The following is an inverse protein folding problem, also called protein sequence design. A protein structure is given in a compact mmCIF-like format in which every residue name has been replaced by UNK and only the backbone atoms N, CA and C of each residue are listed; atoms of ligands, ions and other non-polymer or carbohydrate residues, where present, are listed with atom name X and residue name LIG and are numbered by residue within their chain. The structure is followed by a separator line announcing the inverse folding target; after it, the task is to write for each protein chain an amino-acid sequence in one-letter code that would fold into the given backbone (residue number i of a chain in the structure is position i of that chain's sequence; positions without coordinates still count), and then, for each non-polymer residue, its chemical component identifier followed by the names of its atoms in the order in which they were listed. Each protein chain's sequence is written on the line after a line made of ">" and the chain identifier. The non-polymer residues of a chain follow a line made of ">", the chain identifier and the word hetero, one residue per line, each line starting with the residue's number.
data_IF_106633060994
#
_entry.id   IF_106633060994
#
_cell.length_a   1.000
_cell.length_b   1.000
_cell.length_c   1.000
_cell.angle_alpha   90.00
_cell.angle_beta   90.00
_cell.angle_gamma   90.00
#
_symmetry.space_group_name_H-M   'P 1'
#
loop_
_entity.id
_entity.type
_entity.pdbx_description
1 polymer ?
#
# COMPACT_ATOMS: atom_id res chain seq x y z
N UNK A 1 -3.78 -15.45 -16.00
CA UNK A 1 -3.34 -14.00 -15.23
C UNK A 1 -2.78 -13.34 -15.61
N UNK A 2 -2.84 -11.70 -15.43
CA UNK A 2 -1.78 -10.68 -15.66
C UNK A 2 -0.55 -11.06 -14.75
N UNK A 3 0.58 -10.76 -15.41
CA UNK A 3 1.76 -11.32 -15.36
C UNK A 3 2.15 -9.79 -13.95
N UNK A 4 1.53 -9.07 -13.95
CA UNK A 4 2.07 -7.84 -13.27
C UNK A 4 0.89 -7.57 -12.11
N UNK A 5 1.71 -7.13 -11.02
CA UNK A 5 1.13 -7.32 -9.42
C UNK A 5 0.94 -5.67 -9.02
N UNK A 6 1.59 -4.88 -9.90
CA UNK A 6 1.71 -3.27 -9.43
C UNK A 6 0.64 -3.28 -8.80
N UNK A 7 0.37 -1.90 -7.79
CA UNK A 7 -0.69 -0.80 -7.35
C UNK A 7 0.04 0.49 -7.27
N UNK A 8 -0.59 1.73 -7.46
CA UNK A 8 0.12 2.88 -7.22
C UNK A 8 0.03 3.14 -5.27
N UNK A 9 -0.96 2.36 -4.77
CA UNK A 9 -1.43 2.99 -3.41
C UNK A 9 -0.30 2.70 -2.20
N UNK A 10 0.90 2.04 -2.61
CA UNK A 10 1.86 1.98 -1.47
C UNK A 10 2.84 3.12 -1.60
N UNK A 11 2.86 3.95 -3.02
CA UNK A 11 3.51 4.90 -3.35
C UNK A 11 2.94 6.64 -2.82
N UNK A 12 1.87 6.59 -3.37
CA UNK A 12 1.24 7.81 -3.26
C UNK A 12 -0.02 7.92 -2.36
N UNK A 13 -0.26 7.10 -1.26
CA UNK A 13 -1.60 6.88 -0.22
C UNK A 13 -1.15 7.05 0.90
N UNK A 14 -2.25 7.24 1.82
CA UNK A 14 -2.24 6.53 3.44
C UNK A 14 -3.69 6.32 3.58
N UNK A 15 -4.09 5.07 4.29
CA UNK A 15 -5.45 4.81 4.20
C UNK A 15 -5.56 4.92 5.94
N UNK A 16 -6.70 5.01 6.38
CA UNK A 16 -7.03 5.42 7.66
C UNK A 16 -7.90 4.78 8.46
N UNK A 17 -8.04 3.91 9.88
CA UNK A 17 -9.07 3.43 10.14
C UNK A 17 -9.76 4.36 11.04
N UNK A 18 -11.11 4.49 11.38
CA UNK A 18 -11.92 5.08 12.33
C UNK A 18 -11.23 5.25 13.33
N UNK A 19 -10.44 4.23 13.81
CA UNK A 19 -9.65 5.00 15.18
C UNK A 19 -8.28 5.87 15.16
N UNK A 20 -8.29 6.11 13.29
CA UNK A 20 -6.82 6.93 13.03
C UNK A 20 -5.74 5.86 12.68
N UNK A 21 -5.38 4.30 13.12
CA UNK A 21 -4.52 3.36 12.71
C UNK A 21 -4.12 3.73 10.83
N UNK A 22 -2.94 3.70 11.10
CA UNK A 22 -2.60 3.88 8.98
C UNK A 22 -2.42 2.59 8.88
N UNK A 23 -3.07 2.23 7.58
CA UNK A 23 -2.88 1.01 6.77
C UNK A 23 -2.68 1.03 5.49
N UNK A 24 -1.63 0.51 4.55
CA UNK A 24 -1.56 0.44 3.31
C UNK A 24 -2.58 0.17 2.20
N UNK A 25 -4.08 -0.17 2.34
CA UNK A 25 -4.77 0.13 1.74
C UNK A 25 -6.05 -0.41 2.80
N UNK A 26 -7.35 0.44 2.00
CA UNK A 26 -8.62 -0.48 2.55
C UNK A 26 -8.74 -2.06 2.48
N UNK A 27 -8.74 -2.42 1.72
CA UNK A 27 -9.19 -3.77 1.17
C UNK A 27 -8.28 -4.96 1.94
N UNK A 28 -6.72 -4.75 2.43
CA UNK A 28 -6.24 -5.47 3.37
C UNK A 28 -7.15 -5.61 4.53
N UNK A 29 -8.19 -5.39 5.03
CA UNK A 29 -8.72 -5.71 6.34
C UNK A 29 -9.32 -6.91 5.96
N UNK A 30 -9.34 -7.75 4.79
CA UNK A 30 -9.91 -9.00 4.44
C UNK A 30 -8.72 -9.77 3.90
N UNK A 31 -8.39 -10.58 3.82
CA UNK A 31 -7.44 -11.98 3.37
C UNK A 31 -6.45 -11.21 3.38
N UNK A 32 -5.87 -10.74 4.70
CA UNK A 32 -4.65 -10.23 4.58
C UNK A 32 -3.88 -10.72 5.86
N UNK A 33 -2.71 -11.29 6.01
CA UNK A 33 -2.36 -11.49 7.71
C UNK A 33 -2.29 -10.50 8.66
N UNK A 34 -1.98 -9.08 8.35
CA UNK A 34 -1.57 -8.12 9.50
C UNK A 34 -2.81 -6.93 8.94
N UNK A 35 -3.47 -7.27 8.66
CA UNK A 35 -5.16 -6.40 8.10
C UNK A 35 -3.85 -5.07 7.29
N UNK A 36 -2.80 -5.20 6.80
CA UNK A 36 -2.09 -4.02 6.46
C UNK A 36 -1.56 -2.79 7.21
N UNK A 37 -2.34 -3.21 8.53
CA UNK A 37 -1.36 -2.01 9.63
C UNK A 37 -0.24 -1.96 9.52
N UNK A 38 0.50 -0.65 9.28
CA UNK A 38 1.83 -0.05 9.83
C UNK A 38 2.07 0.08 10.72
N UNK A 39 3.33 -1.13 11.02
CA UNK A 39 3.60 -0.51 12.50
C UNK A 39 4.91 -0.48 12.44
N UNK A 40 5.64 0.12 13.55
CA UNK A 40 6.96 -0.01 13.88
C UNK A 40 7.86 -0.79 14.17
N UNK A 41 9.08 -0.21 14.43
CA UNK A 41 10.31 -1.39 15.09
C UNK A 41 9.56 -1.66 15.97
N UNK A 42 9.48 -1.42 17.27
CA UNK A 42 8.61 -1.61 18.36
C UNK A 42 7.63 -2.58 18.48
N UNK A 43 6.78 -2.59 17.20
CA UNK A 43 5.23 -3.08 17.49
C UNK A 43 4.12 -2.55 17.71
N UNK A 44 4.30 -0.90 18.09
CA UNK A 44 3.11 0.10 18.20
C UNK A 44 3.00 0.09 16.51
N UNK A 45 1.27 0.63 16.63
CA UNK A 45 0.58 1.02 15.52
C UNK A 45 1.19 2.79 15.19
N UNK A 46 1.20 2.80 13.90
CA UNK A 46 1.47 4.32 13.16
C UNK A 46 0.02 4.57 13.48
N UNK A 47 -0.55 6.09 14.09
CA UNK A 47 -1.27 6.50 14.26
C UNK A 47 -1.81 7.84 13.53
N UNK A 48 -2.78 8.45 12.86
CA UNK A 48 -2.68 9.95 12.39
C UNK A 48 -2.64 10.40 13.34
N UNK A 49 -3.62 10.66 14.39
CA UNK A 49 -3.35 11.43 15.68
C UNK A 49 -2.34 11.77 16.46
N UNK A 50 -1.19 11.43 16.23
CA UNK A 50 -0.02 11.21 16.83
C UNK A 50 1.39 11.23 16.57
N UNK A 51 1.26 10.13 15.41
CA UNK A 51 2.87 10.09 14.75
C UNK A 51 3.20 10.85 13.26
N UNK A 52 4.07 10.87 12.73
CA UNK A 52 4.62 11.31 11.36
C UNK A 52 3.80 10.72 10.24
N UNK A 53 3.40 11.30 9.57
CA UNK A 53 3.00 10.69 8.26
C UNK A 53 4.20 9.90 7.44
N UNK A 54 4.91 11.03 7.27
CA UNK A 54 5.83 10.51 6.39
C UNK A 54 6.88 9.62 6.88
N UNK A 55 7.06 9.17 8.20
CA UNK A 55 7.78 8.60 8.95
C UNK A 55 7.01 7.03 8.77
N UNK A 56 5.36 7.02 8.75
CA UNK A 56 4.40 5.69 8.35
C UNK A 56 4.88 5.29 6.86
N UNK A 57 4.97 6.17 6.37
CA UNK A 57 5.10 5.66 4.37
C UNK A 57 6.47 4.89 4.38
N UNK A 58 7.65 4.83 5.07
CA UNK A 58 8.37 3.93 5.15
C UNK A 58 8.08 2.66 6.64
N UNK A 59 6.70 2.54 6.91
CA UNK A 59 7.02 1.17 7.58
C UNK A 59 7.21 0.15 6.60
N UNK A 60 7.50 -1.18 7.36
CA UNK A 60 7.99 -2.38 6.82
C UNK A 60 7.40 -2.55 6.13
N UNK A 61 6.19 -3.28 6.55
CA UNK A 61 4.99 -3.35 5.03
C UNK A 61 5.15 -2.98 3.98
N UNK A 62 4.72 -1.91 3.92
CA UNK A 62 5.21 -1.07 2.79
C UNK A 62 6.14 -0.96 1.91
N UNK A 63 7.62 -1.04 2.70
CA UNK A 63 8.95 -1.51 1.53
C UNK A 63 8.83 -2.93 1.28
N UNK A 64 7.74 -3.75 1.63
CA UNK A 64 7.84 -5.77 1.57
C UNK A 64 7.01 -5.71 0.35
N UNK A 65 6.31 -4.63 0.42
CA UNK A 65 4.96 -4.61 -0.68
C UNK A 65 5.30 -3.65 -1.77
N UNK A 66 5.79 -2.96 -1.95
CA UNK A 66 6.92 -2.38 -2.99
C UNK A 66 7.38 -3.22 -3.66
N UNK A 67 8.39 -4.10 -2.83
CA UNK A 67 9.94 -4.63 -3.71
C UNK A 67 9.22 -5.85 -3.85
N UNK A 68 7.62 -6.71 -3.60
CA UNK A 68 6.93 -7.47 -4.18
C UNK A 68 6.10 -7.28 -5.62
N UNK A 69 5.44 -6.10 -5.41
CA UNK A 69 5.32 -5.39 -6.53
C UNK A 69 6.30 -5.10 -7.46
N UNK A 70 7.37 -4.57 -7.44
CA UNK A 70 8.11 -4.67 -8.63
C UNK A 70 9.19 -5.86 -8.93
N UNK A 71 8.74 -6.61 -8.49
CA UNK A 71 9.37 -7.96 -8.69
C UNK A 71 8.06 -9.16 -9.55
N UNK A 72 7.26 -8.39 -9.46
CA UNK A 72 6.24 -9.00 -10.17
C UNK A 72 5.31 -10.00 -9.49
N UNK A 73 5.49 -9.93 -8.08
CA UNK A 73 5.63 -10.75 -6.85
C UNK A 73 3.46 -10.55 -6.27
N UNK A 74 3.04 -11.45 -5.89
CA UNK A 74 1.72 -10.76 -5.09
C UNK A 74 2.45 -10.80 -3.65
N UNK A 75 2.16 -9.87 -3.06
CA UNK A 75 2.26 -10.07 -1.53
C UNK A 75 1.32 -10.48 -0.69
N UNK A 76 1.13 -10.90 0.46
CA UNK A 76 0.15 -11.78 1.29
C UNK A 76 -0.56 -10.85 1.43
N UNK A 77 -0.28 -9.27 1.77
CA UNK A 77 -1.41 -8.12 1.90
C UNK A 77 -2.56 -7.97 0.93
N UNK A 78 -2.18 -8.75 -0.55
CA UNK A 78 -2.52 -7.93 -1.25
C UNK A 78 -3.53 -8.92 -2.19
N UNK A 79 -4.00 -10.36 -1.41
CA UNK A 79 -4.56 -11.23 -1.69
C UNK A 79 -5.97 -11.44 -1.99
N UNK A 80 -6.84 -9.98 -1.06
CA UNK A 80 -8.45 -9.87 -1.66
C UNK A 80 -8.28 -9.50 -3.14
N UNK A 81 -7.36 -8.71 -3.73
CA UNK A 81 -6.97 -8.34 -5.46
C UNK A 81 -6.56 -9.33 -6.15
N UNK A 82 -6.14 -10.41 -5.38
CA UNK A 82 -5.34 -11.45 -6.29
C UNK A 82 -7.04 -12.79 -6.22
N UNK A 83 -7.52 -12.37 -5.34
CA UNK A 83 -8.61 -13.91 -5.30
C UNK A 83 -9.69 -12.42 -6.19
N UNK A 84 -9.36 -11.56 -6.23
CA UNK A 84 -10.82 -11.05 -6.98
C UNK A 84 -10.61 -11.20 -8.71
N UNK A 85 -9.07 -11.23 -8.89
CA UNK A 85 -8.91 -10.66 -10.46
C UNK A 85 -9.12 -12.45 -11.03
N UNK A 86 -8.19 -13.43 -10.05
CA UNK A 86 -8.40 -15.13 -10.79
C UNK A 86 -9.81 -15.46 -10.69
N UNK A 87 -10.79 -15.11 -10.20
CA UNK A 87 -11.73 -15.31 -10.35
C UNK A 87 -13.09 -14.13 -11.41
N UNK A 88 -11.93 -13.25 -12.14
CA UNK A 88 -12.86 -12.69 -13.32
C UNK A 88 -13.49 -11.37 -12.99
N UNK A 89 -12.72 -10.85 -11.63
CA UNK A 89 -13.75 -9.67 -10.80
C UNK A 89 -12.53 -8.57 -10.85
N UNK A 90 -13.16 -7.65 -11.49
CA UNK A 90 -12.05 -6.58 -11.33
C UNK A 90 -11.64 -6.12 -9.99
N UNK A 91 -10.32 -5.93 -10.00
CA UNK A 91 -9.90 -5.68 -8.27
C UNK A 91 -9.47 -4.33 -7.81
N UNK A 92 -9.72 -3.83 -6.96
CA UNK A 92 -9.24 -2.42 -6.38
C UNK A 92 -7.89 -1.87 -6.70
N UNK A 93 -6.75 -2.72 -6.93
CA UNK A 93 -5.85 -1.74 -7.83
C UNK A 93 -5.32 -1.91 -9.29
N UNK A 94 -6.70 -2.82 -10.10
CA UNK A 94 -6.75 -2.01 -11.27
C UNK A 94 -8.12 -0.92 -11.42
N UNK A 95 -8.73 -0.54 -10.72
CA UNK A 95 -8.95 1.06 -10.52
C UNK A 95 -8.03 1.93 -10.38
N UNK A 96 -6.94 1.57 -8.96
CA UNK A 96 -6.23 2.31 -8.74
C UNK A 96 -5.03 3.09 -9.97
N UNK A 97 -4.71 1.20 -10.58
CA UNK A 97 -3.43 1.90 -12.14
C UNK A 97 -4.50 2.56 -12.98
N UNK A 98 -5.83 2.49 -12.71
CA UNK A 98 -6.27 3.54 -14.15
C UNK A 98 -6.37 4.78 -13.74
N UNK A 99 -6.30 5.15 -12.64
CA UNK A 99 -6.59 6.20 -12.24
C UNK A 99 -5.31 7.51 -11.46
N UNK A 100 -4.25 6.76 -11.64
CA UNK A 100 -3.45 7.24 -11.02
C UNK A 100 -1.88 7.16 -11.79
N UNK A 101 -1.29 8.32 -12.02
CA UNK A 101 0.13 8.55 -13.47
C UNK A 101 1.00 7.67 -12.95
N UNK A 102 1.33 7.18 -11.63
CA UNK A 102 2.26 6.13 -11.43
C UNK A 102 2.11 4.33 -11.45
N UNK A 103 3.18 4.51 -12.42
CA UNK A 103 3.43 3.12 -12.95
C UNK A 103 4.45 2.20 -12.53
N UNK A 104 4.33 1.43 -12.92
CA UNK A 104 5.86 0.30 -12.39
C UNK A 104 7.36 1.08 -12.51
N UNK A 105 7.40 1.73 -14.12
CA UNK A 105 8.12 1.79 -14.86
C UNK A 105 8.73 3.16 -13.91
N UNK A 106 7.82 3.88 -13.73
CA UNK A 106 7.86 5.43 -12.54
C UNK A 106 8.49 5.26 -11.38
N UNK A 107 7.52 4.02 -10.61
CA UNK A 107 8.23 3.42 -8.92
C UNK A 107 9.74 2.98 -9.45
N UNK A 108 9.81 2.35 -9.91
CA UNK A 108 11.19 1.99 -10.15
C UNK A 108 12.43 2.59 -9.99
N UNK A 109 12.29 4.10 -9.99
CA UNK A 109 13.66 4.87 -10.57
C UNK A 109 14.00 5.61 -9.24
N UNK A 110 12.64 5.38 -7.88
CA UNK A 110 11.77 6.49 -6.90
C UNK A 110 12.39 5.89 -5.73
N UNK A 111 12.44 3.84 -5.91
CA UNK A 111 12.45 3.09 -5.00
C UNK A 111 13.60 2.24 -4.64
N UNK A 112 14.15 2.44 -3.58
CA UNK A 112 15.77 1.72 -2.95
C UNK A 112 15.20 0.44 -3.12
N UNK A 113 16.46 -0.38 -3.42
CA UNK A 113 15.96 -2.02 -3.38
C UNK A 113 15.44 -2.62 -2.36
N UNK A 114 15.34 -2.10 -1.17
CA UNK A 114 14.83 -2.37 0.80
C UNK A 114 13.23 -1.98 0.35
N UNK A 115 12.89 -1.48 -0.76
CA UNK A 115 11.69 -0.62 -0.63
C UNK A 115 11.09 0.89 -0.03
N UNK A 116 12.08 1.69 0.34
CA UNK A 116 12.00 2.42 0.91
C UNK A 116 11.47 3.73 -0.57
N UNK A 117 11.08 4.32 0.03
CA UNK A 117 11.27 6.25 -0.83
C UNK A 117 11.70 7.38 -0.32
N UNK A 118 12.11 7.69 -0.75
CA UNK A 118 11.96 9.57 -0.59
C UNK A 118 10.91 10.43 -0.67
N UNK A 119 10.75 10.52 0.58
CA UNK A 119 9.24 10.95 0.89
C UNK A 119 9.00 12.58 0.78
N UNK A 120 9.99 12.72 0.91
CA UNK A 120 10.29 14.69 0.04
C UNK A 120 10.05 14.44 -1.29
N UNK A 121 10.90 13.73 -1.94
CA UNK A 121 10.30 14.04 -3.38
C UNK A 121 8.67 13.10 -4.21
N UNK A 122 8.56 11.72 -3.58
CA UNK A 122 7.80 11.23 -3.87
C UNK A 122 6.35 11.87 -2.65
N UNK A 123 5.29 12.61 -3.36
CA UNK A 123 4.50 13.08 -2.53
C UNK A 123 3.23 12.05 -2.30
N UNK A 124 2.37 12.51 -1.39
CA UNK A 124 1.12 11.94 -0.77
C UNK A 124 0.02 12.46 -2.01
N UNK A 125 -0.69 11.55 -2.66
CA UNK A 125 -1.61 12.59 -3.51
C UNK A 125 -3.36 11.88 -3.34
N UNK A 126 -3.33 11.06 -2.71
CA UNK A 126 -4.57 9.99 -1.71
C UNK A 126 -4.73 10.08 -0.30
N UNK A 127 -5.66 10.34 0.61
CA UNK A 127 -5.85 9.86 1.76
C UNK A 127 -7.10 8.60 1.44
N UNK A 128 -7.15 7.66 2.16
CA UNK A 128 -8.30 7.12 2.34
C UNK A 128 -9.11 7.50 4.24
N UNK A 129 -9.48 8.04 3.99
CA UNK A 129 -9.89 8.13 5.46
C UNK A 129 -11.63 7.73 6.34
N UNK A 130 -11.55 6.70 6.57
CA UNK A 130 -12.52 5.66 7.15
C UNK A 130 -13.12 6.43 8.49
N UNK A 131 -14.20 7.19 8.49
CA UNK A 131 -15.27 7.30 9.41
C UNK A 131 -15.93 6.83 10.13
N UNK A 132 -16.69 5.60 9.33
CA UNK A 132 -17.43 4.51 10.28
C UNK A 132 -17.06 2.79 9.76
N UNK A 133 -17.14 2.12 10.27
CA UNK A 133 -17.11 0.23 9.48
C UNK A 133 -17.88 0.10 8.47
#
# INVERSE_FOLDING_TARGET
>A
MKKDTFCPLPWNSINLRNNGDMRICCNTNSYSPQKGIMRKEDGTIYNAGKDDFNEARNANILKEVRVSMLKDEWHPECERCRQEEINGIPSRREYENNDWEIKKDTAIPITLEDGTIDVDKQLIEFFDIRYGN
#
